data_IF_282976590241
#
_entry.id   IF_282976590241
#
_cell.length_a   1.000
_cell.length_b   1.000
_cell.length_c   1.000
_cell.angle_alpha   90.00
_cell.angle_beta   90.00
_cell.angle_gamma   90.00
#
_symmetry.space_group_name_H-M   'P 1'
#
loop_
_entity.id
_entity.type
_entity.pdbx_description
1 polymer ?
#
# COMPACT_ATOMS: atom_id res chain seq x y z
N UNK A 1 10.86 -8.62 14.06
CA UNK A 1 12.00 -7.82 13.32
C UNK A 1 11.25 -7.06 12.46
N UNK A 2 12.17 -6.04 11.91
CA UNK A 2 11.18 -4.65 11.41
C UNK A 2 11.39 -5.07 10.06
N UNK A 3 9.53 -4.80 9.52
CA UNK A 3 8.99 -5.39 8.10
C UNK A 3 8.33 -6.81 8.20
N UNK A 4 8.21 -7.54 9.51
CA UNK A 4 7.48 -8.80 9.96
C UNK A 4 6.32 -8.20 10.24
N UNK A 5 5.26 -9.11 9.20
CA UNK A 5 3.49 -9.35 9.14
C UNK A 5 3.16 -9.97 10.27
N UNK A 6 2.71 -8.83 11.32
CA UNK A 6 1.96 -9.89 12.30
C UNK A 6 0.59 -9.45 13.02
N UNK A 7 -0.11 -10.37 12.85
CA UNK A 7 -1.53 -10.41 13.54
C UNK A 7 -1.66 -10.05 14.72
N UNK A 8 -2.51 -9.19 15.61
CA UNK A 8 -2.48 -8.64 17.13
C UNK A 8 -4.10 -8.44 17.36
N UNK A 9 -4.40 -9.29 18.76
CA UNK A 9 -5.82 -8.81 18.78
C UNK A 9 -5.34 -8.83 20.59
N UNK A 10 -6.50 -8.35 20.89
CA UNK A 10 -6.59 -7.73 22.10
C UNK A 10 -8.00 -6.66 22.20
N UNK A 11 -7.74 -5.57 23.43
CA UNK A 11 -8.71 -4.54 24.07
C UNK A 11 -7.96 -2.91 23.13
N UNK A 12 -9.04 -2.51 22.71
CA UNK A 12 -8.49 -0.85 22.40
C UNK A 12 -8.54 -0.09 23.55
N UNK A 13 -7.80 0.61 23.37
CA UNK A 13 -7.78 1.45 24.44
C UNK A 13 -6.88 2.80 24.32
N UNK A 14 -6.43 4.03 24.70
CA UNK A 14 -5.88 5.15 24.63
C UNK A 14 -4.48 5.40 25.58
N UNK A 15 -3.15 5.44 25.80
CA UNK A 15 -2.08 5.67 25.97
C UNK A 15 -2.43 7.03 26.98
N UNK A 16 -1.85 7.20 27.91
CA UNK A 16 -1.75 8.30 28.63
C UNK A 16 -1.24 9.65 28.13
N UNK A 17 -0.57 9.49 26.75
CA UNK A 17 -0.05 10.43 26.03
C UNK A 17 -1.35 10.85 24.83
N UNK A 18 -2.41 9.97 25.09
CA UNK A 18 -3.67 9.87 24.00
C UNK A 18 -3.27 9.16 22.56
N UNK A 19 -2.32 8.43 22.81
CA UNK A 19 -2.62 7.46 21.32
C UNK A 19 -3.39 6.63 21.62
N UNK A 20 -3.88 6.51 20.23
CA UNK A 20 -4.89 5.14 20.06
C UNK A 20 -4.41 4.36 19.56
N UNK A 21 -4.61 2.60 20.60
CA UNK A 21 -3.38 1.61 20.81
C UNK A 21 -4.25 0.22 20.59
N UNK A 22 -3.97 -0.85 20.76
CA UNK A 22 -4.29 -2.10 21.04
C UNK A 22 -3.62 -2.59 22.00
N UNK A 23 -3.94 -3.00 23.61
CA UNK A 23 -3.50 -4.05 24.36
C UNK A 23 -3.48 -5.18 24.22
N UNK A 24 -2.45 -5.49 23.59
CA UNK A 24 -2.09 -7.19 23.04
C UNK A 24 -2.16 -8.41 23.96
N UNK A 25 -3.07 -9.16 23.48
CA UNK A 25 -3.35 -10.23 24.43
C UNK A 25 -2.73 -11.61 23.68
N UNK A 26 -2.60 -11.65 22.35
CA UNK A 26 -2.59 -12.65 21.36
C UNK A 26 -1.53 -12.06 20.00
N UNK A 27 -0.57 -12.58 19.79
CA UNK A 27 0.24 -11.77 18.56
C UNK A 27 0.73 -13.07 18.28
N UNK A 28 0.52 -12.79 16.64
CA UNK A 28 1.07 -14.54 15.60
C UNK A 28 1.70 -13.04 14.87
N UNK A 29 2.82 -14.41 14.53
CA UNK A 29 3.18 -13.95 13.22
C UNK A 29 2.60 -14.27 11.88
N UNK A 30 2.59 -13.63 11.10
CA UNK A 30 1.73 -14.33 9.92
C UNK A 30 2.86 -14.10 8.32
N UNK A 31 3.89 -13.22 8.50
CA UNK A 31 5.22 -13.62 7.29
C UNK A 31 6.14 -12.99 8.20
N UNK A 32 7.22 -13.68 8.23
CA UNK A 32 9.15 -13.18 8.47
C UNK A 32 9.19 -12.42 7.59
N UNK A 33 9.93 -11.26 7.91
CA UNK A 33 10.54 -10.70 7.03
C UNK A 33 12.09 -10.95 6.62
N UNK A 34 12.40 -11.82 5.80
CA UNK A 34 13.15 -12.30 5.26
C UNK A 34 14.77 -11.40 5.01
N UNK A 35 14.35 -10.62 4.80
CA UNK A 35 15.26 -8.91 4.27
C UNK A 35 14.63 -7.72 5.06
N UNK A 36 15.85 -7.00 5.90
CA UNK A 36 15.36 -5.71 6.53
C UNK A 36 14.57 -4.74 5.56
N UNK A 37 13.93 -3.92 5.98
CA UNK A 37 13.46 -3.29 5.47
C UNK A 37 14.09 -1.95 5.65
N UNK A 38 14.45 -1.00 4.04
CA UNK A 38 15.31 0.33 4.15
C UNK A 38 14.68 0.74 5.12
N UNK A 39 15.40 1.99 5.62
CA UNK A 39 15.77 2.99 6.49
C UNK A 39 14.66 4.00 6.02
N UNK A 40 13.46 4.09 7.31
CA UNK A 40 12.28 4.65 7.09
C UNK A 40 12.58 6.15 6.76
N UNK A 41 14.04 6.76 7.21
CA UNK A 41 14.41 8.38 7.56
C UNK A 41 14.97 8.34 5.98
N UNK A 42 16.26 7.81 5.48
CA UNK A 42 16.64 7.91 4.44
C UNK A 42 16.03 7.93 3.22
N UNK A 43 14.75 6.53 3.27
CA UNK A 43 13.86 6.27 2.29
C UNK A 43 14.71 5.82 1.15
N UNK A 44 14.16 4.53 0.01
CA UNK A 44 14.57 4.53 -1.28
C UNK A 44 14.82 5.93 -2.12
N UNK A 45 16.13 6.31 -1.48
CA UNK A 45 16.42 7.62 -2.49
C UNK A 45 16.51 7.36 -3.93
N UNK A 46 17.46 6.48 -4.41
CA UNK A 46 17.63 5.87 -5.72
C UNK A 46 16.22 5.88 -6.74
N UNK A 47 16.31 6.22 -7.36
CA UNK A 47 14.99 6.20 -8.37
C UNK A 47 15.45 4.68 -9.49
N UNK A 48 16.30 4.56 -9.39
CA UNK A 48 16.46 3.09 -10.40
C UNK A 48 15.83 1.84 -9.30
N UNK A 49 16.26 1.88 -8.11
CA UNK A 49 16.14 0.88 -6.81
C UNK A 49 14.22 1.01 -6.47
N UNK A 50 13.86 2.12 -6.94
CA UNK A 50 12.45 2.52 -6.41
C UNK A 50 11.76 1.63 -7.37
N UNK A 51 12.19 1.63 -8.57
CA UNK A 51 11.23 1.25 -9.47
C UNK A 51 11.49 -0.19 -10.04
N UNK A 52 12.61 -0.80 -9.78
CA UNK A 52 13.07 -2.27 -9.52
C UNK A 52 12.38 -2.83 -8.33
N UNK A 53 12.35 -2.21 -7.37
CA UNK A 53 11.77 -2.88 -6.01
C UNK A 53 10.18 -2.40 -5.27
N UNK A 54 9.62 -2.26 -6.49
CA UNK A 54 8.85 -1.42 -6.12
C UNK A 54 7.84 -1.74 -5.19
N UNK A 55 7.72 -3.39 -4.59
CA UNK A 55 7.31 -3.63 -3.36
C UNK A 55 7.61 -2.93 -2.39
N UNK A 56 9.03 -2.35 -2.15
CA UNK A 56 9.56 -1.46 -1.25
C UNK A 56 8.86 -0.65 -1.17
N UNK A 57 9.05 0.64 -1.89
CA UNK A 57 8.86 1.83 -2.02
C UNK A 57 6.76 1.83 -1.83
N UNK A 58 5.99 0.98 -2.08
CA UNK A 58 4.89 0.83 -1.76
C UNK A 58 5.05 0.76 -0.23
N UNK A 59 5.65 -0.08 0.62
CA UNK A 59 5.35 0.00 2.26
C UNK A 59 6.35 1.14 2.54
N UNK A 60 7.00 2.15 2.10
CA UNK A 60 7.93 2.72 2.71
C UNK A 60 7.15 4.17 2.06
N UNK A 61 6.93 4.26 1.31
CA UNK A 61 6.70 5.66 0.60
C UNK A 61 4.66 6.23 0.25
N UNK A 62 4.58 6.87 1.29
CA UNK A 62 2.70 6.91 1.06
C UNK A 62 2.47 7.80 -0.38
N UNK A 63 3.48 8.66 -0.33
CA UNK A 63 3.03 9.29 -1.84
C UNK A 63 2.95 8.68 -2.98
N UNK A 64 4.03 7.62 -3.10
CA UNK A 64 3.75 6.93 -4.34
C UNK A 64 2.33 6.08 -4.21
N UNK A 65 2.18 5.06 -2.68
CA UNK A 65 0.69 4.86 -2.93
C UNK A 65 -0.64 5.83 -3.16
N UNK A 66 -0.41 6.72 -2.55
CA UNK A 66 -0.97 7.78 -3.11
C UNK A 66 -1.14 7.92 -4.58
N UNK A 67 -0.38 8.25 -5.26
CA UNK A 67 -0.47 8.57 -6.68
C UNK A 67 -1.31 6.92 -7.53
N UNK A 68 -0.45 5.81 -6.80
CA UNK A 68 -1.36 4.35 -7.28
C UNK A 68 -2.74 4.85 -6.94
N UNK A 69 -3.21 5.14 -6.33
CA UNK A 69 -4.69 5.47 -5.51
C UNK A 69 -5.53 6.10 -6.34
N UNK A 70 -4.75 7.42 -6.73
CA UNK A 70 -5.40 8.62 -7.66
C UNK A 70 -5.78 7.94 -8.49
N UNK A 71 -4.69 7.52 -9.36
CA UNK A 71 -5.06 6.59 -11.01
C UNK A 71 -5.49 5.62 -11.05
N UNK A 72 -5.79 4.81 -10.16
CA UNK A 72 -7.20 4.00 -10.04
C UNK A 72 -8.74 4.57 -9.93
N UNK A 73 -8.51 5.90 -9.29
CA UNK A 73 -9.61 6.56 -9.17
C UNK A 73 -10.28 7.58 -10.34
N UNK A 74 -8.92 7.66 -11.05
CA UNK A 74 -9.51 8.33 -12.53
C UNK A 74 -9.65 7.64 -13.60
N UNK A 75 -9.20 6.24 -13.53
CA UNK A 75 -9.65 5.21 -14.85
C UNK A 75 -10.99 4.60 -14.19
N UNK A 76 -11.53 4.22 -13.10
CA UNK A 76 -12.83 4.53 -12.70
C UNK A 76 -13.39 5.70 -12.99
N UNK A 77 -13.38 6.54 -12.96
CA UNK A 77 -13.67 7.96 -12.87
C UNK A 77 -14.23 8.22 -14.59
N UNK A 78 -13.17 7.91 -15.40
CA UNK A 78 -13.37 7.85 -16.83
C UNK A 78 -14.28 7.05 -17.12
N UNK A 79 -14.22 5.39 -16.55
CA UNK A 79 -15.04 4.24 -17.15
C UNK A 79 -16.61 4.86 -16.58
N UNK A 80 -16.67 5.22 -15.30
CA UNK A 80 -18.43 5.22 -15.15
C UNK A 80 -18.81 6.60 -15.90
N UNK A 81 -17.69 7.10 -16.20
CA UNK A 81 -18.74 8.72 -17.13
C UNK A 81 -18.94 8.36 -18.30
N UNK A 82 -18.42 7.28 -18.78
CA UNK A 82 -18.41 6.70 -20.55
C UNK A 82 -19.77 5.69 -20.18
N UNK A 83 -19.61 5.04 -19.32
CA UNK A 83 -20.75 3.70 -19.30
C UNK A 83 -21.92 4.75 -18.96
N UNK A 84 -22.07 5.77 -18.04
CA UNK A 84 -23.35 6.76 -18.13
C UNK A 84 -23.71 7.19 -19.26
N UNK A 85 -22.86 7.57 -20.13
CA UNK A 85 -23.36 7.81 -21.44
C UNK A 85 -23.75 6.85 -22.28
N UNK A 86 -24.03 5.40 -22.31
CA UNK A 86 -24.43 4.11 -23.19
C UNK A 86 -23.00 3.77 -23.93
N UNK A 87 -21.83 4.64 -23.80
CA UNK A 87 -20.53 4.22 -24.34
C UNK A 87 -20.16 2.65 -24.30
N UNK A 88 -19.60 1.25 -24.99
CA UNK A 88 -19.35 0.12 -24.81
C UNK A 88 -17.87 0.10 -24.15
N UNK A 89 -17.75 -0.57 -23.63
CA UNK A 89 -15.87 -1.24 -23.11
C UNK A 89 -15.84 -1.90 -24.22
N UNK A 90 -14.65 -2.17 -24.75
CA UNK A 90 -13.91 -2.78 -25.70
C UNK A 90 -12.49 -3.51 -25.33
N UNK A 91 -12.24 -4.12 -25.98
CA UNK A 91 -10.72 -4.33 -26.20
C UNK A 91 -10.39 -4.69 -27.88
N UNK A 92 -9.36 -4.05 -27.85
CA UNK A 92 -8.80 -4.40 -29.53
C UNK A 92 -7.44 -5.27 -29.51
N UNK A 93 -6.86 -5.91 -30.14
CA UNK A 93 -5.86 -6.26 -30.52
C UNK A 93 -4.51 -5.24 -30.30
N UNK A 94 -4.01 -5.63 -29.10
CA UNK A 94 -2.29 -5.43 -28.54
C UNK A 94 -1.59 -5.74 -29.51
N UNK A 95 -1.76 -6.67 -30.12
CA UNK A 95 -0.57 -6.80 -31.47
C UNK A 95 -0.61 -7.04 -32.69
N UNK A 96 -0.39 -6.71 -33.79
CA UNK A 96 -0.29 -6.60 -35.05
C UNK A 96 1.00 -7.32 -35.83
#
# INVERSE_FOLDING_TARGET
DLGDILGAKGKLFKTKTGELSIHCTELRLLTKALRPLPDKFHGLQDQEARYRQRYLDLISNDESRNTFKVRSQIMAGIRQFMVARGFMEVETPMMQ
#
